data_IF_533781150142
#
_entry.id   IF_533781150142
#
_cell.length_a   1.000
_cell.length_b   1.000
_cell.length_c   1.000
_cell.angle_alpha   90.00
_cell.angle_beta   90.00
_cell.angle_gamma   90.00
#
_symmetry.space_group_name_H-M   'P 1'
#
loop_
_entity.id
_entity.type
_entity.pdbx_description
1 polymer ?
#
# COMPACT_ATOMS: atom_id res chain seq x y z
N UNK A 1 20.60 -15.94 11.71
CA UNK A 1 20.34 -16.67 10.36
C UNK A 1 20.35 -15.48 9.18
N UNK A 2 20.99 -14.93 8.31
CA UNK A 2 21.02 -14.16 7.22
C UNK A 2 19.44 -14.80 6.42
N UNK A 3 19.12 -13.18 6.37
CA UNK A 3 17.19 -12.85 5.86
C UNK A 3 17.91 -13.14 4.22
N UNK A 4 17.56 -13.35 3.50
CA UNK A 4 17.34 -13.33 1.87
C UNK A 4 16.28 -13.85 1.29
N UNK A 5 15.43 -12.77 0.89
CA UNK A 5 13.76 -13.48 0.15
C UNK A 5 14.56 -13.88 -0.73
N UNK A 6 13.34 -14.75 -1.17
CA UNK A 6 12.79 -15.63 -2.46
C UNK A 6 11.80 -15.36 -3.23
N UNK A 7 11.72 -16.06 -4.11
CA UNK A 7 10.35 -16.77 -5.13
C UNK A 7 9.18 -16.85 -4.17
N UNK A 8 9.50 -17.19 -3.38
CA UNK A 8 8.27 -17.70 -2.05
C UNK A 8 8.07 -16.44 -1.19
N UNK A 9 7.08 -15.65 -0.63
CA UNK A 9 7.18 -14.78 -0.11
C UNK A 9 7.26 -15.47 1.49
N UNK A 10 7.93 -14.24 1.92
CA UNK A 10 8.46 -14.74 3.50
C UNK A 10 7.27 -14.00 4.59
N UNK A 11 6.51 -15.15 5.19
CA UNK A 11 5.55 -14.31 6.29
C UNK A 11 6.11 -14.51 7.40
N UNK A 12 5.98 -13.81 8.66
CA UNK A 12 6.15 -14.00 9.78
C UNK A 12 5.39 -14.75 10.47
N UNK A 13 5.48 -15.55 11.50
CA UNK A 13 4.41 -16.76 11.93
C UNK A 13 3.20 -15.89 12.76
N UNK A 14 3.56 -15.06 13.07
CA UNK A 14 2.37 -14.04 13.83
C UNK A 14 1.74 -13.27 13.00
N UNK A 15 2.21 -12.69 11.71
CA UNK A 15 1.33 -12.56 10.61
C UNK A 15 -0.28 -13.26 10.54
N UNK A 16 -0.94 -12.55 10.06
CA UNK A 16 -2.27 -12.86 9.25
C UNK A 16 -2.57 -12.51 8.16
N UNK A 17 -2.91 -13.75 7.13
CA UNK A 17 -2.77 -13.32 5.83
C UNK A 17 -4.10 -14.11 5.09
N UNK A 18 -4.98 -13.72 5.04
CA UNK A 18 -6.71 -14.38 4.53
C UNK A 18 -7.27 -13.88 3.67
N UNK A 19 -7.69 -14.26 2.51
CA UNK A 19 -8.34 -14.23 0.82
C UNK A 19 -7.05 -12.91 0.51
N UNK A 20 -5.95 -13.23 0.54
CA UNK A 20 -5.69 -12.33 -0.09
C UNK A 20 -3.72 -13.13 -1.22
N UNK A 21 -3.25 -12.49 -1.83
CA UNK A 21 -2.36 -12.96 -2.76
C UNK A 21 -0.78 -12.18 -2.35
N UNK A 22 0.28 -12.48 -2.69
CA UNK A 22 1.54 -11.74 -2.10
C UNK A 22 2.66 -12.47 -2.99
N UNK A 23 2.79 -11.19 -4.10
CA UNK A 23 3.70 -11.97 -5.02
C UNK A 23 5.36 -12.24 -4.62
N UNK A 24 6.62 -12.27 -5.35
CA UNK A 24 7.62 -12.73 -4.95
C UNK A 24 8.83 -11.81 -4.46
N UNK A 25 9.26 -12.27 -3.30
CA UNK A 25 10.59 -11.44 -3.13
C UNK A 25 9.70 -10.36 -2.69
N UNK A 26 8.28 -10.98 -1.83
CA UNK A 26 7.74 -10.20 -0.82
C UNK A 26 8.14 -10.61 0.79
N UNK A 27 8.21 -9.47 1.74
CA UNK A 27 7.85 -9.77 3.34
C UNK A 27 7.00 -9.00 3.51
N UNK A 28 6.22 -9.89 4.98
CA UNK A 28 5.31 -9.52 5.92
C UNK A 28 6.07 -9.84 6.78
N UNK A 29 6.23 -9.04 8.11
CA UNK A 29 7.05 -8.65 9.43
C UNK A 29 5.77 -8.86 10.46
N UNK A 30 6.30 -9.55 11.38
CA UNK A 30 5.30 -9.60 12.78
C UNK A 30 4.21 -8.89 12.93
N UNK A 31 3.23 -9.54 13.58
CA UNK A 31 1.85 -8.98 14.20
C UNK A 31 1.19 -7.90 12.73
N UNK A 32 1.68 -8.24 11.81
CA UNK A 32 0.84 -7.36 10.46
C UNK A 32 -0.70 -8.14 10.08
N UNK A 33 -1.67 -8.00 9.85
CA UNK A 33 -2.91 -8.25 9.04
C UNK A 33 -2.90 -8.21 7.69
N UNK A 34 -3.26 -9.33 6.95
CA UNK A 34 -3.59 -8.31 5.39
C UNK A 34 -5.01 -9.13 4.99
N UNK A 35 -5.76 -8.68 4.74
CA UNK A 35 -7.04 -9.14 3.97
C UNK A 35 -7.48 -8.58 2.94
N UNK A 36 -8.11 -9.63 2.32
CA UNK A 36 -9.15 -9.12 0.92
C UNK A 36 -7.92 -8.25 -0.18
N UNK A 37 -6.68 -8.88 0.01
CA UNK A 37 -5.47 -7.51 -1.00
C UNK A 37 -4.96 -8.48 -1.09
N UNK A 38 -3.82 -7.58 -2.40
CA UNK A 38 -2.40 -8.27 -3.22
C UNK A 38 -1.56 -7.24 -2.91
N UNK A 39 -0.46 -8.22 -2.37
CA UNK A 39 0.50 -7.08 -2.69
C UNK A 39 1.56 -7.50 -4.03
N UNK A 40 2.20 -6.82 -4.71
CA UNK A 40 3.21 -7.14 -5.75
C UNK A 40 4.73 -7.31 -5.41
N UNK A 41 5.23 -8.36 -6.10
CA UNK A 41 6.86 -8.63 -6.19
C UNK A 41 7.62 -7.55 -5.83
N UNK A 42 8.43 -8.02 -4.65
CA UNK A 42 9.71 -7.20 -4.06
C UNK A 42 8.69 -5.98 -2.50
N UNK A 43 7.52 -6.11 -2.90
CA UNK A 43 6.42 -5.06 -1.78
C UNK A 43 6.98 -5.90 -0.73
N UNK A 44 7.19 -5.17 0.46
CA UNK A 44 7.09 -5.48 2.52
C UNK A 44 6.74 -4.91 3.02
N UNK A 45 6.00 -5.14 4.13
CA UNK A 45 5.56 -4.55 5.36
C UNK A 45 5.92 -5.20 6.51
N UNK A 46 6.80 -3.72 7.33
CA UNK A 46 6.73 -3.85 8.79
C UNK A 46 6.25 -4.12 9.93
N UNK A 47 6.46 -4.47 10.66
CA UNK A 47 5.07 -4.88 12.04
C UNK A 47 4.00 -4.13 12.62
N UNK A 48 3.21 -4.99 12.58
CA UNK A 48 1.89 -4.48 12.92
C UNK A 48 1.20 -3.40 12.39
N UNK A 49 1.29 -4.14 10.91
CA UNK A 49 0.33 -2.89 9.73
C UNK A 49 -1.04 -3.61 9.68
N UNK A 50 -2.15 -3.02 9.70
CA UNK A 50 -3.30 -3.72 8.91
C UNK A 50 -3.82 -3.20 7.77
N UNK A 51 -3.69 -4.19 6.80
CA UNK A 51 -4.21 -4.24 5.52
C UNK A 51 -5.41 -4.79 5.22
N UNK A 52 -6.94 -4.04 3.97
CA UNK A 52 -7.92 -4.65 4.22
C UNK A 52 -8.54 -3.96 2.57
N UNK A 53 -9.23 -4.69 1.79
CA UNK A 53 -9.37 -4.57 0.67
C UNK A 53 -8.72 -3.60 -0.23
N UNK A 54 -6.99 -3.82 -0.51
CA UNK A 54 -6.15 -3.10 -1.15
C UNK A 54 -5.58 -3.76 -2.61
N UNK A 55 -5.12 -3.08 -3.31
CA UNK A 55 -4.14 -3.83 -4.17
C UNK A 55 -2.74 -2.56 -3.56
N UNK A 56 -1.69 -3.61 -3.46
CA UNK A 56 -0.58 -2.92 -3.56
C UNK A 56 0.21 -3.57 -4.75
N UNK A 57 1.18 -2.53 -5.44
CA UNK A 57 1.68 -2.51 -6.26
C UNK A 57 3.57 -3.34 -6.10
N UNK A 58 4.29 -3.59 -6.72
CA UNK A 58 5.54 -4.00 -6.49
C UNK A 58 6.22 -2.94 -6.13
N UNK A 59 7.41 -3.19 -5.40
CA UNK A 59 8.38 -2.52 -4.73
C UNK A 59 7.77 -1.45 -3.80
N UNK A 60 6.79 -1.70 -3.50
CA UNK A 60 6.31 -0.88 -2.34
C UNK A 60 6.96 -1.04 -0.67
N UNK A 61 7.22 0.40 -0.46
CA UNK A 61 7.83 0.11 0.86
C UNK A 61 7.12 0.79 2.18
N UNK A 62 6.72 -0.40 3.07
CA UNK A 62 5.39 0.05 3.77
C UNK A 62 6.23 -0.13 5.09
N UNK A 63 6.29 0.55 5.64
CA UNK A 63 6.72 0.73 7.37
C UNK A 63 5.51 0.66 8.26
N UNK A 64 6.89 0.44 9.57
CA UNK A 64 5.63 -0.11 10.62
C UNK A 64 4.32 0.35 11.21
N UNK A 65 3.59 -0.30 11.46
CA UNK A 65 2.25 0.54 12.29
C UNK A 65 1.52 1.56 11.21
N UNK A 66 1.23 0.91 10.08
CA UNK A 66 0.62 1.62 8.94
C UNK A 66 -0.48 0.53 8.57
N UNK A 67 -1.32 2.11 8.13
CA UNK A 67 -2.99 1.44 8.19
C UNK A 67 -3.65 1.95 7.00
N UNK A 68 -4.01 0.51 5.80
CA UNK A 68 -4.44 0.89 5.05
C UNK A 68 -6.39 0.40 4.52
N UNK A 69 -6.69 0.92 3.89
CA UNK A 69 -8.54 0.97 4.13
C UNK A 69 -9.22 1.31 5.80
N UNK A 70 -8.80 1.91 6.38
CA UNK A 70 -9.11 2.12 7.37
C UNK A 70 -10.68 2.28 7.36
N UNK A 71 -11.65 1.51 7.68
CA UNK A 71 -13.23 1.74 7.68
C UNK A 71 -13.78 2.89 8.32
N UNK A 72 -14.65 3.71 8.08
CA UNK A 72 -15.25 4.70 8.16
C UNK A 72 -17.11 3.81 8.77
N UNK A 73 -17.15 4.24 10.23
CA UNK A 73 -18.81 4.05 10.29
C UNK A 73 -19.73 4.53 9.81
N UNK A 74 -21.20 4.08 9.62
CA UNK A 74 -22.11 4.83 9.14
C UNK A 74 -22.73 6.42 10.06
N UNK A 75 -21.97 7.56 9.59
CA UNK A 75 -22.45 8.54 10.28
C UNK A 75 -23.75 9.53 9.98
N UNK A 76 -24.40 8.72 9.10
CA UNK A 76 -25.81 9.15 9.10
C UNK A 76 -27.03 8.65 9.66
N UNK A 77 -26.77 7.04 9.85
CA UNK A 77 -27.73 6.67 11.13
C UNK A 77 -28.25 6.78 12.27
N UNK A 78 -29.10 6.82 12.62
CA UNK A 78 -28.95 7.26 14.35
C UNK A 78 -28.02 6.68 15.50
N UNK A 79 -27.36 5.94 15.46
CA UNK A 79 -25.71 5.17 15.99
C UNK A 79 -25.38 4.88 14.59
N UNK A 80 -24.06 4.79 15.39
CA UNK A 80 -22.75 4.09 14.55
C UNK A 80 -22.28 3.28 15.35
N UNK A 81 -23.06 2.44 15.79
CA UNK A 81 -22.72 1.27 16.07
C UNK A 81 -23.04 0.30 15.48
N UNK A 82 -22.00 -0.94 15.59
CA UNK A 82 -22.32 -2.15 14.21
C UNK A 82 -23.45 -3.15 14.27
N UNK A 83 -24.47 -2.88 15.10
CA UNK A 83 -25.43 -4.15 15.66
C UNK A 83 -26.31 -3.68 14.27
N UNK A 84 -26.31 -2.56 13.94
CA UNK A 84 -27.55 -1.66 12.53
C UNK A 84 -26.89 -2.56 11.55
N UNK A 85 -25.69 -3.02 11.02
CA UNK A 85 -25.47 -3.45 9.83
C UNK A 85 -24.82 -4.75 10.60
N UNK A 86 -24.55 -5.28 11.56
CA UNK A 86 -24.37 -6.50 11.84
C UNK A 86 -24.82 -7.49 12.72
N UNK A 87 -26.19 -7.04 12.24
CA UNK A 87 -27.58 -7.81 13.18
C UNK A 87 -27.48 -9.01 13.67
N UNK A 88 -27.17 -10.05 13.24
CA UNK A 88 -27.16 -11.30 13.28
C UNK A 88 -25.98 -11.90 14.58
N UNK A 89 -24.77 -10.66 14.47
CA UNK A 89 -24.01 -10.85 15.82
C UNK A 89 -24.67 -10.91 17.28
N UNK A 90 -26.71 -10.45 17.33
CA UNK A 90 -27.18 -10.22 18.34
C UNK A 90 -28.11 -11.09 18.24
N UNK A 91 -28.71 -11.20 17.10
CA UNK A 91 -29.65 -11.94 17.26
C UNK A 91 -30.20 -12.98 16.22
N UNK A 92 -30.93 -13.87 16.08
CA UNK A 92 -31.16 -15.10 15.83
C UNK A 92 -31.78 -14.51 14.72
N UNK A 93 -32.72 -13.45 14.90
CA UNK A 93 -33.80 -13.16 13.76
C UNK A 93 -33.58 -11.94 13.28
N UNK A 94 -31.95 -11.27 12.84
CA UNK A 94 -31.65 -10.61 12.46
C UNK A 94 -30.83 -10.86 11.29
N UNK A 95 -30.65 -10.00 10.28
CA UNK A 95 -29.54 -10.74 9.06
C UNK A 95 -27.62 -9.64 9.49
N UNK A 96 -26.73 -9.66 8.65
CA UNK A 96 -25.85 -8.94 7.92
C UNK A 96 -26.36 -8.23 7.33
N UNK A 97 -26.27 -6.83 7.06
CA UNK A 97 -26.04 -6.02 5.98
C UNK A 97 -25.47 -6.29 4.52
N UNK A 98 -25.68 -7.52 4.06
CA UNK A 98 -24.50 -7.83 2.83
C UNK A 98 -24.03 -6.53 1.76
N UNK A 99 -25.05 -5.95 1.75
CA UNK A 99 -24.61 -4.71 0.96
C UNK A 99 -23.19 -3.40 1.56
N UNK A 100 -24.14 -3.36 2.74
CA UNK A 100 -23.13 -2.09 3.42
C UNK A 100 -21.92 -2.84 3.17
N UNK A 101 -21.50 -4.14 3.43
CA UNK A 101 -20.03 -4.69 3.27
C UNK A 101 -19.22 -4.80 1.66
N UNK A 102 -20.78 -4.79 0.79
CA UNK A 102 -20.11 -4.74 -0.21
C UNK A 102 -19.39 -3.15 -1.12
N UNK A 103 -20.13 -2.08 -0.28
CA UNK A 103 -19.93 -1.07 -0.21
C UNK A 103 -18.84 -0.54 0.08
N UNK A 104 -18.22 -1.31 1.25
CA UNK A 104 -17.16 -0.57 1.95
C UNK A 104 -15.95 -1.82 1.19
N UNK A 105 -16.05 -2.62 0.45
CA UNK A 105 -15.13 -3.24 -0.33
C UNK A 105 -15.33 -2.79 -1.62
N UNK A 106 -16.05 -1.91 -2.24
CA UNK A 106 -16.12 -0.96 -3.28
C UNK A 106 -14.96 0.15 -3.17
N UNK A 107 -14.76 0.32 -1.70
CA UNK A 107 -13.77 1.37 -1.24
C UNK A 107 -12.31 1.22 -1.31
N UNK A 108 -11.94 0.23 -2.24
CA UNK A 108 -10.30 -0.63 -2.49
C UNK A 108 -9.60 0.51 -2.24
N UNK A 109 -8.28 0.14 -1.40
CA UNK A 109 -7.55 1.41 -1.78
C UNK A 109 -6.26 0.79 -2.84
N UNK A 110 -5.67 2.10 -3.77
CA UNK A 110 -4.85 0.99 -4.55
C UNK A 110 -3.55 2.29 -4.00
N UNK A 111 -2.34 1.22 -3.96
CA UNK A 111 -0.68 1.33 -3.67
C UNK A 111 0.27 1.39 -4.34
N UNK A 112 0.73 2.36 -5.29
CA UNK A 112 1.18 2.36 -6.52
C UNK A 112 2.76 1.66 -6.64
N UNK A 113 3.41 1.45 -7.62
CA UNK A 113 4.58 1.06 -7.52
C UNK A 113 5.15 1.59 -7.29
N UNK A 114 6.98 1.55 -6.52
CA UNK A 114 7.80 1.91 -5.50
C UNK A 114 7.39 3.09 -4.77
N UNK A 115 6.35 3.25 -4.29
CA UNK A 115 5.81 4.28 -3.18
C UNK A 115 6.38 3.36 -1.83
N UNK A 116 6.58 4.77 -0.68
CA UNK A 116 6.87 4.67 0.29
C UNK A 116 5.87 5.65 1.73
N UNK A 117 5.09 4.36 2.84
CA UNK A 117 4.42 4.59 3.18
C UNK A 117 4.83 4.90 4.91
N UNK A 118 5.04 6.10 5.10
CA UNK A 118 6.14 6.06 6.48
C UNK A 118 5.21 5.66 7.90
N UNK A 119 5.75 5.50 8.73
CA UNK A 119 5.67 5.16 9.82
C UNK A 119 3.99 5.36 10.59
N UNK A 120 3.83 4.61 10.70
CA UNK A 120 2.11 5.06 11.68
C UNK A 120 1.38 5.86 10.30
N UNK A 121 1.13 5.86 9.46
CA UNK A 121 0.46 6.21 8.65
C UNK A 121 -0.72 5.67 8.06
N UNK A 122 -1.81 6.53 7.90
CA UNK A 122 -3.07 5.70 7.40
C UNK A 122 -3.81 6.18 6.03
N UNK A 123 -3.96 5.61 5.28
CA UNK A 123 -4.92 5.92 3.94
C UNK A 123 -6.11 5.34 3.85
N UNK A 124 -6.88 6.58 3.98
CA UNK A 124 -8.32 6.05 3.85
C UNK A 124 -9.16 5.24 2.83
N UNK A 125 -10.48 4.84 3.19
CA UNK A 125 -10.92 4.01 2.16
C UNK A 125 -11.46 4.35 0.76
N UNK A 126 -11.02 3.99 -0.67
CA UNK A 126 -10.92 4.65 -1.76
C UNK A 126 -9.82 5.66 -2.61
N UNK A 127 -8.23 5.55 -1.28
CA UNK A 127 -7.62 6.47 -1.73
C UNK A 127 -6.63 5.84 -3.06
N UNK A 128 -6.20 6.33 -3.97
CA UNK A 128 -5.01 6.00 -4.87
C UNK A 128 -4.18 6.94 -4.41
N UNK A 129 -2.80 6.36 -4.06
CA UNK A 129 -1.50 7.04 -3.92
C UNK A 129 -0.59 5.90 -5.08
N UNK A 130 0.15 7.38 -6.56
CA UNK A 130 0.32 7.28 -7.53
C UNK A 130 1.84 6.25 -7.23
N UNK A 131 2.19 5.87 -8.50
CA UNK A 131 3.97 5.29 -8.35
C UNK A 131 4.87 6.59 -8.19
N UNK A 132 5.55 5.77 -7.62
CA UNK A 132 6.84 6.94 -7.14
C UNK A 132 6.73 7.52 -5.40
N UNK A 133 5.23 7.89 -4.90
CA UNK A 133 5.07 8.76 -4.42
C UNK A 133 5.40 8.33 -2.47
N UNK A 134 5.43 9.45 -1.88
CA UNK A 134 5.71 9.22 -0.95
C UNK A 134 4.97 9.72 0.46
N UNK A 135 4.16 9.10 2.24
CA UNK A 135 3.51 9.44 2.41
C UNK A 135 4.51 9.54 3.99
N UNK A 136 4.71 10.82 4.37
CA UNK A 136 5.16 11.34 5.67
C UNK A 136 5.11 10.25 6.66
N UNK A 137 5.48 9.79 7.70
CA UNK A 137 5.30 9.38 9.13
C UNK A 137 4.12 10.01 10.12
N UNK A 138 3.19 9.37 10.36
CA UNK A 138 1.98 9.67 10.47
C UNK A 138 0.88 10.42 10.15
N UNK A 139 1.15 10.59 8.67
CA UNK A 139 -0.06 10.75 7.59
C UNK A 139 -1.19 10.22 7.67
N UNK A 140 -2.15 11.30 7.90
CA UNK A 140 -3.79 10.94 7.56
C UNK A 140 -4.22 11.40 6.24
N UNK A 141 -3.78 10.23 5.21
CA UNK A 141 -3.97 10.35 3.87
C UNK A 141 -5.69 10.08 3.14
N UNK A 142 -6.28 11.48 3.29
CA UNK A 142 -7.64 11.12 2.95
C UNK A 142 -8.33 12.13 1.29
N UNK A 143 -7.09 11.19 0.94
CA UNK A 143 -7.48 12.14 -0.93
C UNK A 143 -6.46 11.70 -1.79
N UNK A 144 -6.48 11.01 -3.02
CA UNK A 144 -5.81 10.44 -3.69
C UNK A 144 -4.31 11.72 -3.52
N UNK A 145 -3.34 10.95 -3.92
CA UNK A 145 -1.54 11.38 -4.02
C UNK A 145 -1.34 11.33 -5.59
N UNK A 146 -0.75 12.17 -6.48
CA UNK A 146 -0.07 12.16 -7.72
C UNK A 146 1.19 11.21 -7.70
N UNK A 147 1.31 10.76 -8.77
CA UNK A 147 2.47 9.96 -8.86
C UNK A 147 3.56 10.70 -8.54
N UNK A 148 4.81 10.67 -7.18
CA UNK A 148 6.22 10.93 -7.65
C UNK A 148 6.27 12.09 -6.21
N UNK A 149 4.74 12.60 -5.60
CA UNK A 149 4.35 13.79 -5.39
C UNK A 149 5.03 12.74 -3.39
N UNK A 150 5.09 13.56 -2.42
CA UNK A 150 5.50 13.03 -1.46
C UNK A 150 4.16 14.70 -0.50
N UNK A 151 3.33 13.40 0.14
CA UNK A 151 2.57 14.22 1.17
C UNK A 151 2.86 13.91 2.53
N UNK A 152 2.35 14.74 3.63
CA UNK A 152 2.35 14.47 5.08
C UNK A 152 0.99 15.57 5.50
N UNK A 153 1.19 15.49 6.87
CA UNK A 153 0.26 15.99 7.86
C UNK A 153 -1.03 14.82 8.09
N UNK A 154 -1.83 15.95 9.12
CA UNK A 154 -2.93 15.42 8.99
C UNK A 154 -4.50 16.78 9.35
N UNK A 155 -5.06 17.00 8.30
CA UNK A 155 -4.45 15.78 6.86
C UNK A 155 -3.91 16.00 6.04
N UNK A 156 -3.03 14.79 5.18
CA UNK A 156 -1.96 14.63 4.67
C UNK A 156 -2.00 15.77 2.91
N UNK A 157 -1.26 16.87 3.06
CA UNK A 157 -1.11 17.69 2.20
C UNK A 157 0.05 17.60 1.20
N UNK A 158 0.36 18.08 0.49
CA UNK A 158 1.34 17.96 -0.76
C UNK A 158 2.61 18.60 -0.07
N UNK A 159 3.59 18.46 0.28
CA UNK A 159 4.66 19.03 0.45
C UNK A 159 5.98 19.25 -0.71
N UNK A 160 6.04 18.70 -1.61
CA UNK A 160 6.62 18.68 -2.80
C UNK A 160 7.06 17.71 -3.52
N UNK A 161 7.09 17.51 -4.54
CA UNK A 161 7.16 16.60 -5.76
C UNK A 161 8.86 16.04 -5.76
N UNK A 162 8.77 14.56 -5.83
CA UNK A 162 10.44 13.75 -5.68
C UNK A 162 11.40 14.32 -7.09
N UNK A 163 10.96 14.46 -8.23
CA UNK A 163 11.41 15.16 -9.52
C UNK A 163 10.49 15.88 -9.73
N UNK A 164 10.99 16.90 -11.16
CA UNK A 164 10.04 17.43 -12.07
C UNK A 164 9.67 16.77 -12.73
N UNK A 165 7.80 17.17 -13.46
CA UNK A 165 7.01 16.43 -14.17
C UNK A 165 7.78 16.02 -15.43
N UNK A 166 8.64 16.08 -16.11
CA UNK A 166 9.43 15.78 -17.20
C UNK A 166 10.04 14.45 -17.10
N UNK A 167 10.95 14.39 -15.77
CA UNK A 167 11.82 13.40 -15.34
C UNK A 167 10.69 12.20 -14.76
N UNK A 168 9.82 13.01 -14.15
CA UNK A 168 8.81 11.77 -13.45
C UNK A 168 7.60 11.13 -14.44
N UNK A 169 7.67 11.95 -15.07
CA UNK A 169 6.78 10.90 -16.88
C UNK A 169 7.63 9.87 -17.17
N UNK A 170 9.12 9.90 -17.89
CA UNK A 170 9.94 9.23 -18.21
C UNK A 170 10.06 8.10 -17.34
N UNK A 171 10.19 8.73 -15.98
CA UNK A 171 9.98 7.12 -14.93
C UNK A 171 8.91 6.25 -15.16
N UNK A 172 7.68 7.34 -15.44
CA UNK A 172 6.72 6.26 -15.57
C UNK A 172 6.87 5.28 -17.17
N UNK A 173 7.52 6.29 -18.23
CA UNK A 173 7.06 5.13 -19.22
C UNK A 173 8.44 4.20 -19.29
N UNK A 174 9.18 4.50 -18.32
CA UNK A 174 10.51 3.51 -18.00
C UNK A 174 9.67 2.47 -17.82
N UNK A 175 8.99 2.55 -16.65
CA UNK A 175 8.35 1.14 -15.92
C UNK A 175 9.14 0.69 -15.24
N UNK A 176 10.56 0.49 -14.79
CA UNK A 176 11.29 -0.20 -14.27
C UNK A 176 11.17 -1.46 -13.25
N UNK A 177 10.05 -1.56 -12.66
CA UNK A 177 9.23 -2.11 -12.11
C UNK A 177 9.08 -3.31 -12.70
N UNK A 178 8.94 -2.94 -14.24
CA UNK A 178 8.16 -4.35 -15.03
C UNK A 178 9.56 -5.12 -15.33
N UNK A 179 10.80 -4.89 -15.07
CA UNK A 179 12.31 -5.61 -15.13
C UNK A 179 12.19 -6.70 -15.00
N UNK A 180 13.07 -7.56 -15.09
CA UNK A 180 12.92 -9.30 -14.50
C UNK A 180 13.73 -8.92 -13.43
N UNK A 181 14.12 -10.23 -12.66
CA UNK A 181 15.00 -10.11 -11.62
C UNK A 181 16.30 -10.39 -12.40
N UNK A 182 16.71 -10.89 -13.67
CA UNK A 182 18.16 -11.16 -13.73
C UNK A 182 18.70 -9.15 -14.33
N UNK A 183 17.33 -8.45 -15.01
CA UNK A 183 18.13 -7.10 -15.25
C UNK A 183 18.02 -6.09 -14.09
N UNK A 184 17.13 -6.49 -13.27
CA UNK A 184 17.32 -5.49 -11.72
C UNK A 184 19.02 -5.71 -11.42
N UNK A 185 19.33 -6.86 -11.02
CA UNK A 185 20.54 -7.51 -10.60
C UNK A 185 21.23 -6.84 -11.59
N UNK A 186 21.49 -6.84 -13.11
CA UNK A 186 22.48 -6.02 -14.03
C UNK A 186 22.70 -4.84 -13.80
N UNK A 187 21.75 -3.81 -13.49
CA UNK A 187 21.64 -2.57 -13.64
C UNK A 187 21.70 -2.06 -11.62
N UNK A 188 21.70 -2.97 -10.89
CA UNK A 188 21.94 -2.83 -9.42
C UNK A 188 22.80 -1.49 -9.40
N UNK A 189 24.17 -1.66 -9.46
CA UNK A 189 25.13 -0.10 -9.47
C UNK A 189 24.64 0.84 -10.11
N UNK A 190 24.01 1.02 -11.56
CA UNK A 190 23.64 2.23 -11.68
C UNK A 190 22.02 2.48 -10.69
N UNK A 191 21.04 1.87 -10.15
CA UNK A 191 20.32 1.87 -9.40
C UNK A 191 21.04 2.66 -8.43
N UNK A 192 22.41 2.47 -7.54
CA UNK A 192 22.93 3.30 -6.68
C UNK A 192 23.80 4.36 -7.00
N UNK A 193 24.44 4.86 -7.94
CA UNK A 193 25.46 5.50 -8.43
C UNK A 193 25.20 6.78 -9.45
N UNK A 194 24.03 6.07 -10.25
CA UNK A 194 23.48 7.32 -11.04
C UNK A 194 22.55 8.29 -10.37
N UNK A 195 22.46 9.26 -10.94
CA UNK A 195 21.49 10.55 -10.37
C UNK A 195 20.24 9.24 -11.00
N UNK A 196 18.84 10.09 -10.70
CA UNK A 196 17.71 10.05 -11.54
C UNK A 196 17.62 10.33 -12.75
N UNK A 197 18.61 11.49 -13.58
CA UNK A 197 18.19 12.12 -14.60
C UNK A 197 19.46 10.94 -15.42
N UNK A 198 20.48 10.98 -14.75
CA UNK A 198 21.41 9.96 -15.75
C UNK A 198 21.15 8.67 -15.72
N UNK A 199 20.47 8.32 -14.89
CA UNK A 199 19.82 6.96 -14.85
C UNK A 199 18.67 6.74 -15.99
N UNK A 200 17.80 7.49 -16.09
CA UNK A 200 16.77 7.63 -17.27
C UNK A 200 17.55 8.00 -18.87
N UNK A 201 18.73 8.32 -18.75
CA UNK A 201 19.39 8.66 -19.74
C UNK A 201 20.01 7.26 -20.02
N UNK A 202 20.60 6.81 -19.23
CA UNK A 202 21.15 4.96 -19.95
C UNK A 202 19.91 4.11 -20.24
N UNK A 203 18.77 4.07 -19.57
CA UNK A 203 17.79 3.11 -19.42
C UNK A 203 16.81 3.94 -19.83
N UNK A 204 15.84 4.75 -20.11
CA UNK A 204 14.78 5.54 -20.69
C UNK A 204 14.74 6.37 -21.60
#
# INVERSE_FOLDING_TARGET
MKRKLSETPLVHPTAQVENSTLGRWTEIADRSRVSESELGDYSYMMQDCAVWCTTIRKFSNIAASVRINATNHPTWRPTMHHFTYRASDYWDDAEHESEFFAERRAKRVTIGHDTWLGHGSTILPGVTVGDGAAVGAGAVVSKDVAPYTIVGGVPAKPLRERFDRRTAERYQALAWWDWDHARLRAALDDFRELSAEAFLEKHG
#
